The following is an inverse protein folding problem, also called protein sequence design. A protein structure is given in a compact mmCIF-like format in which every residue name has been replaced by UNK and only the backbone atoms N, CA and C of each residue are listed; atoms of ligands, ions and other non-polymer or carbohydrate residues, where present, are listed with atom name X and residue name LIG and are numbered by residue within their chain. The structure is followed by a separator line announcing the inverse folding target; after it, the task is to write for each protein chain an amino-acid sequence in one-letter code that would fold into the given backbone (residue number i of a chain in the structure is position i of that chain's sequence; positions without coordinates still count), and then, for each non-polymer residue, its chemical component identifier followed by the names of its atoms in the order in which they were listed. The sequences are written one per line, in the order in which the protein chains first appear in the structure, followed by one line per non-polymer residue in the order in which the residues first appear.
data_IF_353906309989
#
_entry.id   IF_353906309989
#
_cell.length_a   1.000
_cell.length_b   1.000
_cell.length_c   1.000
_cell.angle_alpha   90.00
_cell.angle_beta   90.00
_cell.angle_gamma   90.00
#
_symmetry.space_group_name_H-M   'P 1'
#
loop_
_entity.id
_entity.type
_entity.pdbx_description
1 polymer ?
#
# COMPACT_ATOMS: atom_id res chain seq x y z
N UNK A 1 2.54 -16.80 7.60
CA UNK A 1 3.46 -15.85 7.79
C UNK A 1 4.06 -15.41 8.87
N UNK A 2 2.73 -14.86 9.76
CA UNK A 2 3.14 -14.33 11.39
C UNK A 2 3.68 -15.48 12.32
N UNK A 3 3.14 -16.24 12.21
CA UNK A 3 3.77 -17.76 13.17
C UNK A 3 5.26 -18.09 12.45
N UNK A 4 5.96 -17.94 11.36
CA UNK A 4 7.60 -18.14 10.96
C UNK A 4 8.59 -17.31 12.24
N UNK A 5 9.27 -18.47 12.58
CA UNK A 5 10.27 -17.75 13.57
C UNK A 5 10.80 -16.39 13.50
N UNK A 6 11.39 -16.46 12.03
CA UNK A 6 12.54 -15.15 11.46
C UNK A 6 11.06 -13.99 11.46
N UNK A 7 10.14 -14.08 11.86
CA UNK A 7 9.13 -12.90 10.84
C UNK A 7 8.79 -11.76 11.59
N UNK A 8 9.66 -11.95 13.40
CA UNK A 8 10.11 -10.90 14.20
C UNK A 8 11.13 -10.00 13.89
N UNK A 9 11.79 -10.59 14.02
CA UNK A 9 12.99 -10.03 13.15
C UNK A 9 13.17 -9.32 11.98
N UNK A 10 12.71 -10.22 11.18
CA UNK A 10 12.07 -9.67 9.23
C UNK A 10 11.61 -8.03 9.56
N UNK A 11 10.42 -7.68 10.28
CA UNK A 11 9.34 -7.09 10.27
C UNK A 11 10.06 -5.90 11.05
N UNK A 12 10.63 -5.97 11.94
CA UNK A 12 10.55 -5.21 13.05
C UNK A 12 11.98 -4.76 13.42
N UNK A 13 12.87 -5.71 13.06
CA UNK A 13 14.29 -5.39 14.07
C UNK A 13 14.94 -5.38 12.56
N UNK A 14 14.80 -5.03 11.17
CA UNK A 14 15.41 -4.34 10.56
C UNK A 14 16.50 -5.83 9.48
N UNK A 15 16.63 -7.13 10.28
CA UNK A 15 17.34 -8.09 9.94
C UNK A 15 16.99 -8.54 8.38
N UNK A 16 17.79 -8.21 7.40
CA UNK A 16 17.73 -8.59 5.70
C UNK A 16 17.42 -10.25 6.09
N UNK A 17 18.60 -11.21 6.86
CA UNK A 17 19.24 -12.37 6.23
C UNK A 17 17.87 -13.56 7.10
N UNK A 18 17.29 -12.96 8.09
CA UNK A 18 15.84 -13.15 8.70
C UNK A 18 14.75 -13.42 7.80
N UNK A 19 14.45 -11.94 7.04
CA UNK A 19 13.64 -11.85 5.39
C UNK A 19 14.18 -12.87 4.80
N UNK A 20 15.18 -12.86 3.86
CA UNK A 20 15.41 -14.13 3.15
C UNK A 20 15.46 -15.24 3.75
N UNK A 21 15.26 -16.21 4.81
CA UNK A 21 15.14 -17.33 5.10
C UNK A 21 13.44 -17.08 4.84
N UNK A 22 12.45 -15.97 5.88
CA UNK A 22 11.38 -16.01 5.66
C UNK A 22 10.81 -16.23 4.19
N UNK A 23 11.47 -15.49 3.68
CA UNK A 23 10.89 -15.55 2.33
C UNK A 23 10.85 -16.98 1.45
N UNK A 24 12.57 -17.26 1.36
CA UNK A 24 12.28 -18.90 1.11
C UNK A 24 10.92 -19.67 1.16
N UNK A 25 10.82 -19.42 2.47
CA UNK A 25 9.76 -20.68 2.85
C UNK A 25 8.24 -20.32 2.15
N UNK A 26 7.88 -18.96 1.48
CA UNK A 26 6.73 -18.79 1.21
C UNK A 26 6.81 -18.55 -0.57
N UNK A 27 8.05 -18.63 -1.00
CA UNK A 27 8.15 -18.42 -2.53
C UNK A 27 7.59 -19.69 -3.40
N UNK A 28 6.71 -19.25 -4.23
CA UNK A 28 6.38 -20.47 -5.45
C UNK A 28 7.41 -20.17 -6.39
N UNK A 29 7.79 -20.95 -6.57
CA UNK A 29 8.40 -21.03 -7.78
C UNK A 29 8.07 -21.19 -9.22
N UNK A 30 6.92 -21.87 -9.06
CA UNK A 30 6.13 -22.30 -10.37
C UNK A 30 5.34 -21.34 -11.03
N UNK A 31 4.97 -20.23 -9.83
CA UNK A 31 4.02 -19.26 -9.88
C UNK A 31 5.22 -17.88 -10.43
N UNK A 32 6.11 -18.27 -10.37
CA UNK A 32 7.44 -16.88 -10.48
C UNK A 32 7.80 -16.91 -11.77
N UNK A 33 7.92 -18.40 -12.38
CA UNK A 33 8.06 -18.93 -13.58
C UNK A 33 6.85 -18.76 -14.77
N UNK A 34 5.83 -18.27 -14.07
CA UNK A 34 4.52 -18.19 -15.51
C UNK A 34 4.51 -16.88 -15.28
N UNK A 35 4.88 -16.00 -13.87
CA UNK A 35 4.86 -14.57 -13.98
C UNK A 35 6.06 -14.34 -14.77
N UNK A 36 6.76 -14.90 -14.99
CA UNK A 36 8.42 -14.26 -16.08
C UNK A 36 7.93 -14.48 -17.40
N UNK A 37 6.61 -16.04 -17.69
CA UNK A 37 6.97 -16.39 -19.08
C UNK A 37 5.74 -14.52 -19.13
N UNK A 38 4.80 -14.59 -18.66
CA UNK A 38 3.28 -13.79 -19.13
C UNK A 38 4.09 -12.10 -19.42
N UNK A 39 5.13 -11.80 -18.08
CA UNK A 39 5.51 -10.52 -18.09
C UNK A 39 6.84 -9.99 -18.49
N UNK A 40 7.19 -10.54 -19.64
CA UNK A 40 8.63 -10.52 -20.39
C UNK A 40 9.20 -8.82 -19.99
N UNK A 41 10.36 -8.45 -20.32
CA UNK A 41 10.68 -7.21 -20.21
C UNK A 41 10.02 -6.45 -19.22
N UNK A 42 9.52 -6.41 -18.26
CA UNK A 42 8.57 -5.99 -16.68
C UNK A 42 9.65 -5.83 -15.94
N UNK A 43 9.80 -4.46 -15.17
CA UNK A 43 10.37 -4.44 -14.27
C UNK A 43 10.18 -4.37 -12.75
N UNK A 44 10.61 -4.91 -11.43
CA UNK A 44 10.39 -4.93 -10.10
C UNK A 44 10.20 -3.67 -9.81
N UNK A 45 9.18 -3.66 -9.06
CA UNK A 45 9.12 -2.53 -8.02
C UNK A 45 8.40 -2.62 -6.63
N UNK A 46 8.73 -1.97 -5.36
CA UNK A 46 8.77 -2.43 -4.37
C UNK A 46 7.39 -1.26 -4.17
N UNK A 47 6.00 -1.86 -3.48
CA UNK A 47 5.06 -1.21 -3.01
C UNK A 47 5.72 -0.77 -1.15
N UNK A 48 5.55 -2.06 -1.04
CA UNK A 48 6.00 -1.63 0.71
C UNK A 48 7.17 -1.66 1.43
N UNK A 49 7.72 -1.44 2.47
CA UNK A 49 8.73 -1.19 3.12
C UNK A 49 8.80 0.15 4.00
N UNK A 50 9.25 -0.36 5.71
CA UNK A 50 9.31 0.19 6.49
C UNK A 50 11.20 0.30 6.88
N UNK A 51 11.83 1.44 7.51
CA UNK A 51 12.85 1.42 7.85
C UNK A 51 13.36 0.18 8.39
N UNK A 52 12.74 -0.53 9.21
CA UNK A 52 12.96 -1.32 9.47
C UNK A 52 12.45 -3.10 9.02
N UNK A 53 11.03 -2.49 7.97
CA UNK A 53 10.75 -3.97 7.56
C UNK A 53 11.19 -4.39 6.64
N UNK A 54 12.05 -5.69 6.35
CA UNK A 54 13.12 -5.66 5.62
C UNK A 54 12.33 -7.07 4.34
N UNK A 55 10.91 -7.18 4.62
CA UNK A 55 10.45 -8.59 4.08
C UNK A 55 10.36 -7.96 2.07
N UNK A 56 9.83 -7.18 2.07
CA UNK A 56 9.43 -6.74 0.96
C UNK A 56 11.10 -6.24 -0.08
N UNK A 57 11.57 -6.45 0.61
CA UNK A 57 13.13 -6.47 -0.29
C UNK A 57 13.90 -7.25 -0.54
N UNK A 58 13.64 -8.50 0.43
CA UNK A 58 13.95 -10.02 0.40
C UNK A 58 13.00 -10.47 -1.00
N UNK A 59 11.88 -10.19 -0.28
CA UNK A 59 11.21 -10.62 -1.88
C UNK A 59 11.31 -10.38 -2.94
N UNK A 60 11.51 -9.05 -2.88
CA UNK A 60 12.02 -8.48 -4.38
C UNK A 60 13.38 -9.12 -5.08
N UNK A 61 14.42 -9.08 -4.07
CA UNK A 61 15.53 -10.00 -4.42
C UNK A 61 15.61 -11.30 -4.89
N UNK A 62 14.67 -12.18 -4.70
CA UNK A 62 14.35 -13.91 -4.27
C UNK A 62 13.66 -13.72 -5.96
N UNK A 63 12.77 -13.04 -6.28
CA UNK A 63 11.43 -12.57 -7.41
C UNK A 63 12.81 -12.05 -8.73
N UNK A 64 13.40 -11.16 -8.41
CA UNK A 64 14.79 -11.02 -9.30
C UNK A 64 15.44 -11.64 -9.68
N UNK A 65 16.44 -12.70 -8.60
CA UNK A 65 16.89 -13.53 -8.60
C UNK A 65 16.34 -14.80 -9.27
N UNK A 66 15.00 -15.19 -9.66
CA UNK A 66 13.82 -16.60 -9.73
C UNK A 66 14.16 -16.24 -11.30
N UNK A 67 13.79 -14.71 -11.61
CA UNK A 67 12.72 -14.41 -13.10
C UNK A 67 13.64 -13.85 -13.82
N UNK A 68 14.74 -13.31 -13.03
CA UNK A 68 15.77 -11.97 -14.21
C UNK A 68 14.80 -10.68 -14.30
N UNK A 69 14.16 -10.22 -13.62
CA UNK A 69 13.23 -9.21 -13.33
C UNK A 69 14.37 -7.93 -12.81
N UNK A 70 14.73 -7.23 -13.59
CA UNK A 70 14.89 -5.90 -13.02
C UNK A 70 14.61 -5.25 -12.01
N UNK A 71 15.17 -5.19 -10.65
CA UNK A 71 14.70 -4.56 -9.44
C UNK A 71 14.57 -2.35 -9.75
N UNK A 72 13.79 -2.01 -10.16
CA UNK A 72 14.01 -0.29 -9.54
C UNK A 72 13.71 0.20 -8.56
N UNK A 73 14.17 0.51 -8.20
CA UNK A 73 14.31 1.69 -6.70
C UNK A 73 13.77 2.96 -6.84
N UNK A 74 13.63 3.26 -8.37
CA UNK A 74 13.21 4.91 -8.47
C UNK A 74 12.40 5.71 -7.78
N UNK A 75 11.56 4.93 -7.50
CA UNK A 75 10.30 5.15 -6.33
C UNK A 75 10.60 4.96 -4.93
N UNK A 76 9.89 6.00 -4.06
CA UNK A 76 10.14 5.65 -2.47
C UNK A 76 8.69 6.34 -1.78
N UNK A 77 8.15 4.92 -1.42
CA UNK A 77 7.04 5.43 -0.55
C UNK A 77 6.97 6.69 0.80
N UNK A 78 6.66 7.49 0.49
CA UNK A 78 6.97 8.77 1.18
C UNK A 78 6.28 8.66 2.70
N UNK A 79 5.04 8.21 2.38
CA UNK A 79 3.81 7.86 3.66
C UNK A 79 3.35 6.61 3.45
N UNK A 80 3.32 5.89 4.72
CA UNK A 80 2.97 4.74 4.97
C UNK A 80 2.19 4.38 6.24
N UNK A 81 1.25 4.81 6.27
CA UNK A 81 -0.13 4.49 6.95
C UNK A 81 0.33 3.69 7.72
N UNK A 82 0.20 3.91 9.22
CA UNK A 82 0.24 2.22 10.08
C UNK A 82 -1.11 1.98 10.06
N UNK A 83 -1.79 0.95 9.62
CA UNK A 83 -3.02 -0.06 9.59
C UNK A 83 -3.03 -0.93 10.51
N UNK A 84 -2.05 -1.06 11.60
CA UNK A 84 -2.72 -2.18 12.78
C UNK A 84 -3.78 -1.78 13.56
N UNK A 85 -4.29 -3.08 13.66
CA UNK A 85 -5.69 -2.38 14.50
C UNK A 85 -6.59 -1.47 13.71
N UNK A 86 -6.09 -0.72 12.83
CA UNK A 86 -7.31 0.02 11.74
C UNK A 86 -8.14 -0.82 11.05
N UNK A 87 -9.64 0.04 10.89
CA UNK A 87 -10.81 -0.31 10.46
C UNK A 87 -10.51 -0.34 9.07
N UNK A 88 -11.41 -1.20 8.13
CA UNK A 88 -11.50 -0.85 6.91
C UNK A 88 -11.62 0.13 6.19
N UNK A 89 -12.35 1.31 6.69
CA UNK A 89 -12.84 2.38 6.58
C UNK A 89 -11.65 3.54 6.96
N UNK A 90 -10.88 2.69 7.95
CA UNK A 90 -9.77 3.97 8.19
C UNK A 90 -8.35 3.78 7.26
N UNK A 91 -8.27 2.99 6.73
CA UNK A 91 -7.41 1.93 5.71
C UNK A 91 -7.64 2.49 4.37
N UNK A 92 -9.01 2.72 4.35
CA UNK A 92 -9.72 3.44 2.91
C UNK A 92 -9.31 4.86 2.70
N UNK A 93 -9.45 5.31 3.77
CA UNK A 93 -9.26 6.47 4.22
C UNK A 93 -7.52 6.99 4.14
N UNK A 94 -6.80 6.32 4.65
CA UNK A 94 -5.47 6.91 5.05
C UNK A 94 -4.59 6.20 4.13
N UNK A 95 -4.16 6.92 2.84
CA UNK A 95 -3.63 7.03 1.54
C UNK A 95 -2.19 6.80 1.71
N UNK A 96 -1.46 5.70 1.08
CA UNK A 96 -0.06 6.09 0.62
C UNK A 96 0.19 6.87 -0.43
N UNK A 97 1.46 7.68 -0.24
CA UNK A 97 1.82 8.95 -1.19
C UNK A 97 3.34 8.31 -1.74
N UNK A 98 3.70 8.40 -3.12
CA UNK A 98 5.29 7.83 -3.43
C UNK A 98 5.35 9.41 -4.34
N UNK A 99 7.25 9.07 -4.13
CA UNK A 99 7.85 9.97 -4.91
C UNK A 99 9.19 9.69 -5.87
N UNK A 100 9.79 10.04 -6.67
CA UNK A 100 10.55 9.88 -7.29
C UNK A 100 10.60 9.66 -9.10
N UNK A 101 11.32 9.31 -9.49
CA UNK A 101 11.17 9.76 -11.38
C UNK A 101 11.39 7.98 -11.73
N UNK A 102 10.59 7.63 -12.87
CA UNK A 102 10.50 6.08 -13.10
C UNK A 102 11.07 6.30 -14.80
N UNK A 103 11.98 5.28 -15.46
CA UNK A 103 11.85 5.18 -16.48
C UNK A 103 10.38 5.47 -17.61
N UNK A 104 9.77 6.57 -18.41
CA UNK A 104 8.46 6.03 -19.21
C UNK A 104 8.16 5.02 -19.93
N UNK A 105 7.02 4.94 -19.86
CA UNK A 105 6.54 3.65 -21.19
C UNK A 105 7.11 2.42 -20.26
N UNK A 106 7.43 2.23 -19.38
CA UNK A 106 8.11 0.10 -19.07
C UNK A 106 6.45 0.17 -18.06
N UNK A 107 6.91 -1.13 -18.15
CA UNK A 107 6.13 -2.63 -17.40
C UNK A 107 6.45 -2.68 -16.40
N UNK A 108 5.75 -2.68 -15.15
CA UNK A 108 5.62 -2.67 -13.96
C UNK A 108 5.33 -3.88 -13.07
N UNK A 109 6.20 -4.48 -12.18
CA UNK A 109 5.15 -5.64 -11.57
C UNK A 109 5.48 -5.25 -9.89
N UNK A 110 4.36 -5.31 -9.59
CA UNK A 110 4.26 -4.14 -7.93
C UNK A 110 4.30 -5.43 -7.10
N UNK A 111 5.47 -5.13 -6.25
CA UNK A 111 5.91 -6.25 -5.18
C UNK A 111 5.07 -5.51 -3.50
N UNK A 112 4.88 -6.46 -2.53
CA UNK A 112 4.18 -6.16 -1.47
C UNK A 112 4.85 -7.71 -0.40
N UNK A 113 5.04 -7.40 0.56
CA UNK A 113 4.63 -8.50 2.19
C UNK A 113 3.46 -9.01 2.33
N UNK A 114 2.08 -8.21 2.22
CA UNK A 114 0.77 -8.09 2.61
C UNK A 114 0.17 -7.24 2.14
N UNK A 115 -1.17 -7.68 1.34
CA UNK A 115 -2.00 -7.29 0.57
C UNK A 115 -3.35 -7.42 1.64
N UNK A 116 -4.19 -6.26 1.81
CA UNK A 116 -5.18 -6.21 2.30
C UNK A 116 -6.24 -5.49 1.61
N UNK A 117 -6.72 -3.91 1.43
CA UNK A 117 -7.39 -3.68 0.22
C UNK A 117 -6.65 -3.64 -1.28
N UNK A 118 -5.36 -3.34 -1.38
CA UNK A 118 -5.06 -2.70 -2.31
C UNK A 118 -4.72 -0.98 -2.69
N UNK A 119 -5.39 -0.33 -1.95
CA UNK A 119 -5.55 0.81 -1.98
C UNK A 119 -4.38 1.64 -2.38
N UNK A 120 -3.09 1.04 -1.58
CA UNK A 120 -1.24 1.49 -1.20
C UNK A 120 -0.95 0.93 -3.11
N UNK A 121 -1.57 -0.41 -3.79
CA UNK A 121 -0.78 -0.71 -4.80
C UNK A 121 -1.82 0.31 -5.82
N UNK A 122 -2.56 0.77 -5.54
CA UNK A 122 -3.54 1.21 -6.88
C UNK A 122 -2.89 2.98 -6.89
N UNK A 123 -2.75 3.22 -6.00
CA UNK A 123 -2.16 4.93 -5.40
C UNK A 123 -0.50 4.92 -6.37
N UNK A 124 0.20 3.70 -5.89
CA UNK A 124 1.45 3.39 -6.96
C UNK A 124 1.45 3.49 -8.31
N UNK A 125 0.10 2.35 -8.69
CA UNK A 125 -0.04 2.12 -9.83
C UNK A 125 -0.28 3.58 -10.73
N UNK A 126 -1.24 4.45 -10.06
CA UNK A 126 -1.79 5.89 -10.54
C UNK A 126 -0.62 6.94 -10.52
N UNK A 127 0.77 6.87 -9.54
CA UNK A 127 1.98 7.22 -9.65
C UNK A 127 2.61 6.97 -11.07
N UNK A 128 2.55 5.81 -11.26
CA UNK A 128 3.39 5.45 -12.35
C UNK A 128 2.93 5.96 -13.58
N UNK A 129 1.42 5.30 -13.64
CA UNK A 129 0.79 6.08 -14.75
C UNK A 129 0.55 7.15 -15.17
N UNK A 130 0.84 8.09 -14.32
CA UNK A 130 1.37 9.53 -14.91
C UNK A 130 2.52 10.19 -14.75
N UNK A 131 3.01 8.90 -14.84
CA UNK A 131 4.68 8.95 -15.84
C UNK A 131 4.59 8.22 -16.82
N UNK A 132 3.64 7.97 -17.07
CA UNK A 132 3.80 7.62 -18.92
C UNK A 132 3.94 5.42 -18.29
N UNK A 133 3.79 4.97 -17.32
CA UNK A 133 4.72 3.63 -17.36
C UNK A 133 3.19 2.47 -16.50
N UNK A 134 2.92 1.33 -16.58
CA UNK A 134 1.71 0.76 -16.42
C UNK A 134 2.30 -0.17 -14.98
N UNK A 135 1.67 -1.15 -14.25
CA UNK A 135 1.70 -1.94 -13.26
C UNK A 135 0.56 -2.87 -14.15
N UNK A 136 1.09 -4.08 -14.60
CA UNK A 136 0.67 -5.13 -15.29
C UNK A 136 0.74 -6.71 -14.14
N UNK A 137 1.27 -6.21 -13.41
CA UNK A 137 1.02 -7.29 -12.62
C UNK A 137 1.34 -7.25 -10.95
N UNK A 138 0.92 -7.74 -9.83
CA UNK A 138 0.96 -7.93 -9.01
C UNK A 138 1.49 -8.75 -8.10
N UNK A 139 2.78 -9.28 -6.91
CA UNK A 139 2.98 -10.31 -6.18
C UNK A 139 2.86 -10.07 -5.30
N UNK A 140 2.46 -10.84 -4.16
CA UNK A 140 2.79 -10.59 -2.66
C UNK A 140 2.86 -11.80 -1.73
N UNK A 141 3.65 -11.89 -0.56
CA UNK A 141 3.57 -13.10 0.10
C UNK A 141 2.18 -13.86 0.41
N UNK A 142 1.41 -12.68 0.71
CA UNK A 142 0.38 -13.13 1.47
C UNK A 142 -0.62 -11.75 1.47
N UNK A 143 -1.88 -12.38 1.12
CA UNK A 143 -2.81 -11.70 0.88
C UNK A 143 -3.84 -11.72 2.40
N UNK A 144 -4.60 -11.37 3.06
CA UNK A 144 -5.41 -10.50 4.07
C UNK A 144 -6.97 -11.27 3.83
N UNK A 145 -7.45 -12.22 3.66
CA UNK A 145 -8.78 -12.64 2.94
C UNK A 145 -9.83 -11.95 4.39
N UNK A 146 -10.86 -11.60 3.40
CA UNK A 146 -11.90 -10.84 4.30
C UNK A 146 -13.38 -10.92 3.98
N UNK A 147 -14.49 -11.62 4.34
CA UNK A 147 -15.67 -11.42 4.08
C UNK A 147 -16.17 -10.08 3.73
N UNK A 148 -15.50 -8.92 4.19
CA UNK A 148 -15.33 -7.52 3.75
C UNK A 148 -14.96 -7.46 2.43
N UNK A 149 -14.22 -7.41 2.33
CA UNK A 149 -12.97 -6.74 1.33
C UNK A 149 -13.02 -7.63 -0.11
N UNK A 150 -12.48 -8.90 -0.22
CA UNK A 150 -12.54 -9.97 -0.83
C UNK A 150 -11.82 -11.22 -0.42
N UNK A 151 -11.93 -11.99 -1.68
CA UNK A 151 -11.71 -13.44 -1.33
C UNK A 151 -9.51 -13.42 -1.46
N UNK A 152 -9.34 -11.99 -2.14
CA UNK A 152 -7.72 -11.98 -2.58
C UNK A 152 -7.41 -11.76 -3.62
N UNK A 153 -8.35 -12.80 -4.36
CA UNK A 153 -7.92 -13.18 -6.12
C UNK A 153 -7.84 -12.21 -6.96
N UNK A 154 -8.80 -11.55 -6.75
CA UNK A 154 -9.23 -10.22 -7.37
C UNK A 154 -8.89 -8.58 -6.71
N UNK A 155 -7.68 -8.17 -7.22
CA UNK A 155 -7.53 -6.79 -7.18
C UNK A 155 -8.19 -5.67 -7.59
N UNK A 156 -8.29 -6.08 -8.95
CA UNK A 156 -8.92 -4.97 -10.06
C UNK A 156 -10.31 -5.75 -9.99
N UNK A 157 -11.54 -4.77 -9.83
CA UNK A 157 -13.00 -4.80 -10.00
C UNK A 157 -12.88 -5.67 -10.92
N UNK A 158 -14.33 -6.64 -10.44
CA UNK A 158 -14.87 -7.43 -11.27
C UNK A 158 -16.14 -6.47 -12.54
N UNK A 159 -16.28 -6.61 -13.77
CA UNK A 159 -17.40 -5.89 -14.38
C UNK A 159 -18.82 -5.48 -13.49
N UNK A 160 -19.24 -6.43 -12.65
CA UNK A 160 -20.39 -6.64 -11.86
C UNK A 160 -20.01 -6.04 -10.22
N UNK A 161 -19.00 -5.94 -10.10
CA UNK A 161 -18.96 -4.89 -8.78
C UNK A 161 -19.29 -3.41 -9.05
N UNK A 162 -18.38 -3.18 -10.19
CA UNK A 162 -18.30 -1.74 -10.61
C UNK A 162 -20.03 -1.23 -11.28
N UNK A 163 -20.63 -2.08 -12.03
CA UNK A 163 -22.05 -1.87 -12.16
C UNK A 163 -22.88 -1.50 -10.71
N UNK A 164 -22.38 -2.70 -10.15
CA UNK A 164 -23.32 -2.27 -8.68
C UNK A 164 -23.12 -1.37 -8.31
N UNK A 165 -21.96 -1.04 -8.33
CA UNK A 165 -21.44 0.31 -6.96
C UNK A 165 -21.97 1.96 -8.17
N UNK A 166 -21.75 1.72 -9.45
CA UNK A 166 -22.66 3.04 -9.99
C UNK A 166 -23.76 2.57 -9.94
N UNK A 167 -24.82 1.66 -10.03
CA UNK A 167 -25.85 1.65 -9.58
C UNK A 167 -26.66 2.26 -8.17
N UNK A 168 -25.54 1.98 -7.75
CA UNK A 168 -26.15 1.91 -5.97
C UNK A 168 -25.65 3.68 -5.56
N UNK A 169 -24.10 4.04 -6.02
CA UNK A 169 -23.46 5.31 -5.64
C UNK A 169 -23.32 5.98 -6.79
N UNK A 170 -23.87 7.41 -6.83
CA UNK A 170 -23.78 7.97 -7.74
C UNK A 170 -22.38 8.69 -8.42
N UNK A 171 -22.33 8.35 -9.32
CA UNK A 171 -20.90 8.77 -9.74
C UNK A 171 -20.38 10.05 -9.72
N UNK A 172 -20.92 10.77 -9.53
CA UNK A 172 -20.00 12.33 -9.71
C UNK A 172 -20.07 12.81 -8.24
N UNK A 173 -21.30 12.60 -7.49
CA UNK A 173 -20.96 13.02 -5.51
C UNK A 173 -19.78 11.33 -5.76
N UNK A 174 -20.27 10.23 -6.01
CA UNK A 174 -18.74 9.40 -5.29
C UNK A 174 -16.89 10.39 -5.91
N UNK A 175 -17.09 10.34 -6.95
CA UNK A 175 -15.76 11.25 -7.30
C UNK A 175 -15.13 12.18 -6.81
N UNK A 176 -16.16 13.39 -6.35
CA UNK A 176 -16.11 14.27 -5.73
C UNK A 176 -15.64 14.28 -3.78
N UNK A 177 -16.57 12.95 -3.75
CA UNK A 177 -15.91 12.74 -2.18
C UNK A 177 -14.81 11.93 -2.20
N UNK A 178 -14.85 11.18 -3.23
CA UNK A 178 -12.68 10.71 -3.09
C UNK A 178 -12.19 11.51 -3.55
N UNK A 179 -12.17 12.69 -4.21
CA UNK A 179 -11.42 14.16 -4.44
C UNK A 179 -11.06 14.62 -2.97
N UNK A 180 -12.08 14.96 -2.47
CA UNK A 180 -11.89 15.63 -1.44
C UNK A 180 -11.50 14.75 -0.25
N UNK A 181 -11.41 13.40 -0.43
CA UNK A 181 -10.73 12.63 0.62
C UNK A 181 -9.08 12.54 -0.19
N UNK A 182 -8.56 13.20 -0.70
CA UNK A 182 -7.53 12.95 -1.26
C UNK A 182 -7.04 11.73 -1.77
N UNK A 183 -8.09 10.49 -2.38
CA UNK A 183 -8.31 9.27 -2.74
C UNK A 183 -8.50 9.35 -4.44
N UNK A 184 -7.18 9.00 -5.06
CA UNK A 184 -7.09 8.89 -6.09
C UNK A 184 -7.10 9.79 -7.06
N UNK A 185 -7.34 11.06 -6.72
CA UNK A 185 -7.96 12.76 -7.43
C UNK A 185 -9.18 12.22 -7.71
N UNK A 186 -10.50 11.58 -7.31
CA UNK A 186 -11.50 11.19 -7.57
C UNK A 186 -11.63 10.72 -8.84
N UNK A 187 -10.71 9.56 -9.19
CA UNK A 187 -10.52 8.57 -10.02
C UNK A 187 -11.25 7.27 -10.17
N UNK A 188 -12.91 6.79 -9.88
CA UNK A 188 -13.51 5.38 -9.72
C UNK A 188 -12.93 4.78 -10.40
N UNK A 189 -11.98 4.62 -11.58
CA UNK A 189 -11.34 3.64 -11.80
C UNK A 189 -10.06 2.92 -11.36
N UNK A 190 -9.62 3.59 -10.53
CA UNK A 190 -8.35 3.34 -9.47
C UNK A 190 -8.93 2.47 -8.53
N UNK A 191 -9.94 2.39 -8.20
CA UNK A 191 -10.60 1.79 -6.76
C UNK A 191 -10.29 0.30 -7.14
N UNK A 192 -9.58 -0.38 -6.55
CA UNK A 192 -9.45 -2.04 -5.87
C UNK A 192 -11.07 -2.84 -5.96
N UNK A 193 -11.09 -3.87 -5.95
CA UNK A 193 -12.66 -4.76 -5.79
C UNK A 193 -12.64 -4.84 -4.39
N UNK A 194 -11.73 -4.62 -3.46
CA UNK A 194 -11.68 -4.85 -2.05
C UNK A 194 -12.66 -3.32 -1.48
N UNK A 195 -11.61 -2.05 -2.37
CA UNK A 195 -12.31 -1.10 -1.77
C UNK A 195 -14.06 -0.99 -2.59
N UNK A 196 -14.59 -1.09 -3.39
CA UNK A 196 -15.71 -1.31 -3.84
C UNK A 196 -16.63 -2.24 -3.01
N UNK A 197 -16.41 -3.61 -2.66
CA UNK A 197 -16.86 -4.21 -1.87
C UNK A 197 -16.52 -3.40 -0.48
N UNK A 198 -15.79 -2.96 0.07
CA UNK A 198 -16.41 -1.79 1.27
C UNK A 198 -17.44 -1.01 0.96
N UNK A 199 -17.46 -0.32 -0.02
CA UNK A 199 -18.19 0.95 -0.42
C UNK A 199 -19.92 0.66 -0.84
N UNK A 200 -19.84 -0.98 -1.23
CA UNK A 200 -21.64 -1.21 -1.57
C UNK A 200 -21.93 -1.82 -0.01
N UNK A 201 -21.37 -1.80 1.26
CA UNK A 201 -21.86 -1.86 2.45
C UNK A 201 -22.56 -0.61 2.81
N UNK A 202 -22.35 0.08 1.85
CA UNK A 202 -23.65 1.18 2.67
C UNK A 202 -24.50 1.26 1.87
N UNK A 203 -25.94 1.71 2.27
CA UNK A 203 -26.70 1.25 1.43
C UNK A 203 -27.72 2.34 1.04
N UNK A 204 -27.19 3.46 1.02
CA UNK A 204 -26.89 4.91 0.27
C UNK A 204 -25.61 6.20 0.12
N UNK A 205 -25.31 6.94 -0.57
CA UNK A 205 -24.39 7.84 -0.59
C UNK A 205 -24.23 8.52 0.59
N UNK A 206 -25.37 9.04 0.88
CA UNK A 206 -25.63 9.94 2.25
C UNK A 206 -24.79 8.90 3.35
N UNK A 207 -25.04 8.02 3.65
CA UNK A 207 -24.63 6.74 4.44
C UNK A 207 -23.40 6.77 5.27
N UNK A 208 -22.97 6.67 3.25
CA UNK A 208 -21.01 6.10 2.90
C UNK A 208 -20.75 7.68 3.29
N UNK A 209 -21.31 8.71 3.17
CA UNK A 209 -20.68 10.04 3.42
C UNK A 209 -20.82 10.34 4.78
N UNK A 210 -21.76 10.18 5.52
CA UNK A 210 -21.66 10.32 7.17
C UNK A 210 -20.87 9.57 7.53
N UNK A 211 -20.12 8.44 7.44
CA UNK A 211 -19.50 6.84 7.61
C UNK A 211 -17.81 8.19 7.70
N UNK A 212 -17.73 8.50 6.09
CA UNK A 212 -16.41 9.41 5.82
C UNK A 212 -16.12 10.60 7.07
N UNK A 213 -17.21 11.39 7.16
CA UNK A 213 -17.14 12.14 7.98
C UNK A 213 -16.75 11.80 9.59
N UNK A 214 -17.46 10.93 9.58
CA UNK A 214 -17.17 10.40 11.01
C UNK A 214 -15.72 9.67 11.19
N UNK A 215 -15.32 8.99 10.55
CA UNK A 215 -13.82 8.54 10.33
C UNK A 215 -13.11 9.39 10.51
N UNK A 216 -12.90 10.37 9.43
CA UNK A 216 -12.39 11.31 9.57
C UNK A 216 -12.04 12.17 10.77
N UNK A 217 -13.32 12.54 11.49
CA UNK A 217 -13.58 13.60 12.63
C UNK A 217 -12.29 12.50 14.01
N UNK A 218 -12.60 11.07 13.71
CA UNK A 218 -12.23 10.41 14.48
C UNK A 218 -10.28 10.56 14.32
N UNK A 219 -9.73 10.59 13.08
CA UNK A 219 -8.36 10.75 12.66
C UNK A 219 -7.95 11.83 12.99
N UNK A 220 -8.28 13.13 12.90
CA UNK A 220 -8.31 13.91 13.46
C UNK A 220 -8.23 14.00 15.09
N UNK A 221 -8.77 14.20 15.98
CA UNK A 221 -8.63 13.65 17.29
C UNK A 221 -7.87 12.75 17.73
N UNK A 222 -7.34 11.80 16.97
CA UNK A 222 -6.15 10.99 17.49
C UNK A 222 -4.81 11.56 17.22
N UNK A 223 -4.59 12.56 15.85
CA UNK A 223 -3.60 13.20 15.39
C UNK A 223 -3.09 13.79 16.95
N UNK A 224 -4.29 15.37 17.24
CA UNK A 224 -3.85 16.51 17.95
C UNK A 224 -3.60 15.68 19.30
N UNK A 225 -4.04 14.42 19.89
CA UNK A 225 -3.84 13.88 21.74
C UNK A 225 -2.33 13.84 20.88
N UNK A 226 -1.75 13.56 19.92
CA UNK A 226 -0.35 12.41 20.09
C UNK A 226 0.83 13.92 19.64
N UNK A 227 0.63 14.91 19.48
CA UNK A 227 1.48 16.21 19.63
C UNK A 227 2.79 16.20 21.20
N UNK A 228 3.60 15.63 21.39
CA UNK A 228 4.35 16.42 22.51
C UNK A 228 4.63 17.39 22.64
N UNK A 229 4.24 18.59 23.50
CA UNK A 229 4.76 19.38 23.88
C UNK A 229 6.27 19.61 23.21
N UNK A 230 6.93 20.29 23.04
CA UNK A 230 8.84 20.79 22.81
C UNK A 230 9.43 20.84 24.08
N UNK A 231 10.39 20.10 24.23
CA UNK A 231 10.85 19.97 25.60
C UNK A 231 11.95 20.93 25.17
N UNK A 232 11.85 22.19 26.04
CA UNK A 232 12.32 23.02 26.08
C UNK A 232 14.27 22.59 25.95
N UNK A 233 15.13 23.34 25.28
CA UNK A 233 16.09 23.15 24.83
C UNK A 233 16.88 24.14 25.49
N UNK A 234 18.21 23.66 26.12
CA UNK A 234 19.33 24.26 26.33
C UNK A 234 19.22 25.96 27.76
N UNK A 235 19.91 25.57 28.44
CA UNK A 235 21.05 26.25 28.99
C UNK A 235 22.38 25.38 28.91
N UNK A 236 23.60 25.30 27.92
CA UNK A 236 24.43 24.88 28.44
C UNK A 236 25.51 26.30 29.34
N UNK A 237 25.79 26.30 30.23
CA UNK A 237 27.00 27.04 31.09
C UNK A 237 28.22 26.62 29.97
N UNK A 238 28.76 26.87 29.39
CA UNK A 238 30.33 27.70 29.06
C UNK A 238 30.81 28.27 29.94
N UNK A 239 31.86 28.09 31.03
CA UNK A 239 32.80 28.88 31.75
C UNK A 239 34.19 28.27 31.18
N UNK A 240 34.43 29.07 30.13
CA UNK A 240 35.91 29.46 29.25
C UNK A 240 36.77 29.89 30.73
N UNK A 241 37.78 28.82 30.68
CA UNK A 241 38.81 29.03 31.43
C UNK A 241 39.98 30.33 30.71
N UNK A 242 40.39 31.34 31.13
CA UNK A 242 41.44 32.19 30.91
C UNK A 242 42.70 32.45 31.63
N UNK A 243 43.75 31.79 31.07
CA UNK A 243 44.99 31.54 32.16
C UNK A 243 45.43 31.82 33.21
#
# INVERSE_FOLDING_TARGET
MMRHPDFRAAKYDGDIEAARRLVKTFIDVAALDMLARRHNESRLIVVGGAVTNRIPDAFAEAVSETTGFRLDRGVLKQHSPKHTGKTAMRRFLSRATFAGRITGGANYIALDDVMTQGGTVSELRQFLQRQGSRVVAVATLSFTPSKVMSDGIHIAPTPESRRILMERLPPEPLSALLAECGIYGGNLFAMTESEIRLLLRFSSFAELEDAVRSEKSAMESETSVSVPLPVASAAISSRLVTR
#
